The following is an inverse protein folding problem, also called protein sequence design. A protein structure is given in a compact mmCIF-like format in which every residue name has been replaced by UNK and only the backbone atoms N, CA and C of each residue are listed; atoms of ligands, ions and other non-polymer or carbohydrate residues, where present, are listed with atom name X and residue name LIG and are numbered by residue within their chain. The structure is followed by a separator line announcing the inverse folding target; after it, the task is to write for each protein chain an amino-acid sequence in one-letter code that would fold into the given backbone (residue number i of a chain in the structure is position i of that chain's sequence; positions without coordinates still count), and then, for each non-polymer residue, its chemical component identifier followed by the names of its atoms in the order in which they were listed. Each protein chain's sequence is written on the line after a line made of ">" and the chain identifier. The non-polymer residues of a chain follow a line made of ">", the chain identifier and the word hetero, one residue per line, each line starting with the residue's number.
data_IF_437644708587
#
_entry.id   IF_437644708587
#
_cell.length_a   1.000
_cell.length_b   1.000
_cell.length_c   1.000
_cell.angle_alpha   90.00
_cell.angle_beta   90.00
_cell.angle_gamma   90.00
#
_symmetry.space_group_name_H-M   'P 1'
#
loop_
_entity.id
_entity.type
_entity.pdbx_description
1 polymer ?
#
# COMPACT_ATOMS: atom_id res chain seq x y z
N UNK A 1 15.92 20.28 25.71
CA UNK A 1 16.91 20.20 24.97
C UNK A 1 16.83 19.72 23.74
N UNK A 2 16.60 20.52 22.72
CA UNK A 2 16.04 19.99 21.36
C UNK A 2 17.22 19.28 20.95
N UNK A 3 16.92 17.60 20.43
CA UNK A 3 17.95 16.93 19.65
C UNK A 3 18.80 17.66 18.30
N UNK A 4 19.81 17.70 18.76
CA UNK A 4 20.63 18.40 17.61
C UNK A 4 20.38 17.89 16.03
N UNK A 5 19.38 18.48 15.64
CA UNK A 5 19.29 17.77 14.47
C UNK A 5 20.76 17.44 12.73
N UNK A 6 21.15 16.29 12.98
CA UNK A 6 21.87 15.63 11.73
C UNK A 6 21.35 15.85 10.64
N UNK A 7 22.29 16.30 9.81
CA UNK A 7 22.12 16.32 8.34
C UNK A 7 22.34 14.97 7.88
N UNK A 8 22.32 14.13 6.81
CA UNK A 8 22.43 13.21 5.97
C UNK A 8 23.73 13.20 5.52
N UNK A 9 25.00 14.08 5.77
CA UNK A 9 26.12 14.18 5.38
C UNK A 9 27.12 14.25 7.00
N UNK A 10 26.48 14.68 8.31
CA UNK A 10 27.05 14.56 9.34
C UNK A 10 26.23 12.77 9.89
N UNK A 11 25.96 11.90 9.62
CA UNK A 11 25.42 10.79 9.78
C UNK A 11 26.58 9.81 8.92
N UNK A 12 26.70 10.48 7.40
CA UNK A 12 27.52 9.44 6.65
C UNK A 12 28.90 9.75 7.42
N UNK A 13 29.21 10.45 7.47
CA UNK A 13 30.96 11.41 7.90
C UNK A 13 30.88 10.00 9.23
N UNK A 14 30.19 9.70 10.04
CA UNK A 14 30.41 9.01 11.29
C UNK A 14 30.67 7.59 10.28
N UNK A 15 31.97 6.80 10.65
CA UNK A 15 32.73 5.98 10.09
C UNK A 15 32.41 4.51 10.80
N UNK A 16 31.77 4.87 11.96
CA UNK A 16 30.83 3.55 12.63
C UNK A 16 29.35 3.10 12.21
N UNK A 17 28.81 4.55 12.01
CA UNK A 17 27.92 4.09 11.64
C UNK A 17 27.13 4.25 9.96
N UNK A 18 28.07 4.36 9.04
CA UNK A 18 28.27 4.56 7.74
C UNK A 18 27.56 3.51 7.16
N UNK A 19 28.50 2.43 7.65
CA UNK A 19 28.41 0.95 6.74
C UNK A 19 26.91 0.66 6.94
N UNK A 20 26.39 0.81 8.05
CA UNK A 20 24.80 0.31 7.71
C UNK A 20 23.64 1.34 7.34
N UNK A 21 23.97 2.63 7.17
CA UNK A 21 23.30 3.18 6.53
C UNK A 21 23.41 3.74 5.12
N UNK A 22 24.66 2.96 4.89
CA UNK A 22 25.31 3.08 3.04
C UNK A 22 24.62 1.79 2.50
N UNK A 23 24.76 0.36 3.29
CA UNK A 23 23.25 -0.74 3.06
C UNK A 23 22.39 -0.20 3.00
N UNK A 24 21.60 0.68 3.66
CA UNK A 24 20.24 0.70 3.56
C UNK A 24 19.93 1.76 2.89
N UNK A 25 20.57 2.79 2.18
CA UNK A 25 20.32 3.79 0.74
C UNK A 25 20.67 2.81 0.27
N UNK A 26 21.63 1.77 -0.84
CA UNK A 26 21.78 1.00 -1.81
C UNK A 26 20.30 -0.29 -1.15
N UNK A 27 20.05 -0.19 -0.59
CA UNK A 27 18.93 -1.63 -0.38
C UNK A 27 19.38 -2.49 0.23
N UNK A 28 20.42 -2.84 0.49
CA UNK A 28 21.26 -4.14 0.50
C UNK A 28 21.40 -4.56 2.58
N UNK A 29 20.56 -3.55 3.43
CA UNK A 29 20.23 -3.53 4.73
C UNK A 29 18.60 -5.14 5.04
N UNK A 30 19.09 -5.75 5.38
CA UNK A 30 18.13 -6.79 6.06
C UNK A 30 17.85 -6.56 7.22
N UNK A 31 16.76 -7.44 7.41
CA UNK A 31 16.03 -6.96 8.70
C UNK A 31 17.22 -7.77 9.83
N UNK A 32 18.29 -8.74 9.71
CA UNK A 32 18.89 -8.99 10.69
C UNK A 32 20.24 -7.89 10.68
N UNK A 33 20.64 -7.32 9.58
CA UNK A 33 21.57 -6.14 9.60
C UNK A 33 20.76 -4.66 10.32
N UNK A 34 19.68 -4.68 9.71
CA UNK A 34 18.44 -3.53 10.80
C UNK A 34 18.13 -3.50 12.16
N UNK A 35 18.49 -5.33 12.68
CA UNK A 35 18.48 -5.04 14.01
C UNK A 35 19.71 -5.04 14.80
N UNK A 36 20.47 -5.43 13.98
CA UNK A 36 22.14 -5.38 14.53
C UNK A 36 22.70 -3.99 14.67
N UNK A 37 21.92 -3.29 13.64
CA UNK A 37 22.21 -1.88 13.64
C UNK A 37 21.09 -1.26 14.87
N UNK A 38 20.37 -1.50 15.42
CA UNK A 38 19.14 -0.91 16.26
C UNK A 38 20.16 -1.66 17.80
N UNK A 39 20.59 -2.04 17.95
CA UNK A 39 21.60 -3.24 18.65
C UNK A 39 22.76 -2.40 18.83
N UNK A 40 23.25 -1.64 17.89
CA UNK A 40 24.49 -0.78 17.83
C UNK A 40 23.52 0.74 18.09
N UNK A 41 22.98 0.90 18.29
CA UNK A 41 22.06 2.19 18.04
C UNK A 41 21.56 2.16 20.00
N UNK A 42 21.66 1.30 20.55
CA UNK A 42 20.82 1.28 22.21
C UNK A 42 21.86 2.08 23.47
N UNK A 43 22.96 2.34 22.97
CA UNK A 43 24.01 3.26 23.87
C UNK A 43 24.13 4.55 23.21
N UNK A 44 23.69 4.73 21.67
CA UNK A 44 24.02 5.74 21.57
C UNK A 44 22.52 6.48 20.74
N UNK A 45 21.51 6.03 20.89
CA UNK A 45 20.79 6.93 20.31
C UNK A 45 19.41 5.62 20.40
N UNK A 46 18.83 5.49 21.63
CA UNK A 46 17.95 5.06 21.85
C UNK A 46 16.24 4.81 20.89
N UNK A 47 16.19 6.12 21.17
CA UNK A 47 14.72 6.57 20.11
C UNK A 47 15.20 5.83 18.64
N UNK A 48 16.62 5.99 17.88
CA UNK A 48 16.54 5.32 16.57
C UNK A 48 16.87 4.23 16.64
N UNK A 49 17.45 3.61 17.83
CA UNK A 49 17.45 1.88 18.24
C UNK A 49 16.05 1.29 18.09
N UNK A 50 15.07 1.85 18.43
CA UNK A 50 13.33 1.37 18.96
C UNK A 50 13.01 2.05 17.71
N UNK A 51 13.22 2.89 17.02
CA UNK A 51 11.89 3.31 15.39
C UNK A 51 12.92 2.13 14.42
N UNK A 52 13.61 1.77 14.32
CA UNK A 52 14.36 0.59 13.44
C UNK A 52 13.73 -0.88 13.99
N UNK A 53 13.58 -1.13 15.24
CA UNK A 53 12.93 -2.24 15.77
C UNK A 53 11.61 -2.17 15.10
N UNK A 54 10.52 -0.87 15.55
CA UNK A 54 9.06 -0.57 15.03
C UNK A 54 9.40 -0.56 13.67
N UNK A 55 10.15 -0.33 12.68
CA UNK A 55 9.93 -0.32 11.23
C UNK A 55 10.46 -2.33 10.88
N UNK A 56 11.08 -3.04 11.36
CA UNK A 56 11.43 -4.58 11.19
C UNK A 56 9.75 -5.05 11.38
N UNK A 57 9.33 -4.96 12.76
CA UNK A 57 8.05 -5.39 13.18
C UNK A 57 7.23 -4.85 12.24
N UNK A 58 6.97 -3.78 11.91
CA UNK A 58 5.42 -3.27 10.59
C UNK A 58 6.24 -3.52 8.98
N UNK A 59 7.48 -3.95 8.85
CA UNK A 59 7.68 -4.74 7.63
C UNK A 59 7.49 -5.30 7.41
N UNK A 60 8.01 -6.79 8.41
CA UNK A 60 8.26 -8.25 8.00
C UNK A 60 7.11 -8.82 9.18
N UNK A 61 6.87 -8.60 10.23
CA UNK A 61 5.76 -9.34 10.95
C UNK A 61 4.46 -8.42 10.48
N UNK A 62 4.37 -7.55 10.03
CA UNK A 62 2.93 -7.29 9.28
C UNK A 62 1.80 -7.13 10.25
N UNK A 63 1.99 -5.73 11.56
CA UNK A 63 1.28 -6.15 12.92
C UNK A 63 0.15 -4.78 12.35
N UNK A 64 -0.97 -4.93 12.62
CA UNK A 64 -2.19 -4.16 12.98
C UNK A 64 -2.23 -3.34 14.09
N UNK A 65 -1.45 -3.41 14.90
CA UNK A 65 -1.14 -3.35 16.47
C UNK A 65 -1.37 -1.45 16.45
N UNK A 66 -2.16 -0.89 17.02
CA UNK A 66 -2.33 0.84 16.62
C UNK A 66 -1.42 1.36 17.82
N UNK A 67 -1.20 0.69 18.55
CA UNK A 67 0.20 1.46 19.60
C UNK A 67 1.40 1.13 18.99
N UNK A 68 1.74 0.21 17.85
CA UNK A 68 3.30 -0.13 17.37
C UNK A 68 3.30 0.92 16.20
N UNK A 69 1.70 1.18 15.37
CA UNK A 69 1.53 2.43 14.44
C UNK A 69 2.25 3.79 15.43
N UNK A 70 1.29 4.21 16.37
CA UNK A 70 1.44 5.85 16.96
C UNK A 70 2.98 5.70 17.40
N UNK A 71 3.60 4.47 18.11
CA UNK A 71 4.51 4.64 18.68
C UNK A 71 5.76 5.19 17.34
N UNK A 72 5.88 4.07 16.53
CA UNK A 72 6.57 4.26 15.32
C UNK A 72 6.53 6.17 14.56
N UNK A 73 4.93 6.41 14.43
CA UNK A 73 5.33 7.59 13.70
C UNK A 73 5.72 9.15 15.10
N UNK A 74 5.22 8.21 16.06
CA UNK A 74 5.87 9.29 17.20
C UNK A 74 7.19 9.68 17.11
N UNK A 75 8.15 8.62 17.06
CA UNK A 75 9.43 8.73 16.69
C UNK A 75 10.14 9.34 16.01
N UNK A 76 9.62 9.10 14.80
CA UNK A 76 9.30 9.20 13.15
C UNK A 76 9.39 10.88 13.42
N UNK A 77 8.80 11.96 14.29
CA UNK A 77 9.05 13.03 14.66
C UNK A 77 9.79 13.66 15.14
N UNK A 78 10.58 12.82 16.22
CA UNK A 78 11.21 12.88 16.68
C UNK A 78 12.75 12.86 16.41
N UNK A 79 12.94 11.85 15.47
CA UNK A 79 14.04 11.45 14.85
C UNK A 79 14.91 12.25 13.99
N UNK A 80 14.12 12.94 13.09
CA UNK A 80 14.16 13.78 12.31
C UNK A 80 14.24 13.39 10.92
N UNK A 81 14.23 14.36 9.91
CA UNK A 81 13.85 13.52 8.29
C UNK A 81 15.11 13.13 7.59
N UNK A 82 16.34 13.73 8.06
CA UNK A 82 17.42 13.16 7.23
C UNK A 82 17.77 11.24 7.46
N UNK A 83 17.58 10.83 8.77
CA UNK A 83 17.43 9.75 9.08
C UNK A 83 16.71 8.78 8.72
N UNK A 84 15.56 9.33 8.66
CA UNK A 84 14.16 8.80 8.28
C UNK A 84 14.47 8.43 6.93
N UNK A 85 14.96 9.31 6.00
CA UNK A 85 15.33 9.35 4.86
C UNK A 85 15.89 8.29 4.51
N UNK A 86 16.92 7.81 5.00
CA UNK A 86 17.80 6.92 4.80
C UNK A 86 17.31 5.39 4.88
N UNK A 87 17.02 5.23 6.32
CA UNK A 87 17.14 4.48 6.51
C UNK A 87 15.00 3.85 6.78
N UNK A 88 13.95 4.36 6.17
CA UNK A 88 13.35 4.07 5.55
C UNK A 88 13.23 3.11 4.49
N UNK A 89 12.65 1.75 4.82
CA UNK A 89 11.79 1.32 3.13
C UNK A 89 11.69 2.03 2.10
N UNK A 90 12.16 2.34 1.28
CA UNK A 90 11.41 2.72 -0.03
C UNK A 90 10.51 1.99 -0.78
N UNK A 91 9.74 1.10 0.18
CA UNK A 91 8.75 0.22 -0.36
C UNK A 91 7.43 0.86 -0.30
N UNK A 92 6.64 1.79 -1.52
CA UNK A 92 5.71 2.41 -1.43
C UNK A 92 4.60 1.42 -0.84
N UNK A 93 4.40 1.17 0.97
CA UNK A 93 3.47 0.59 1.42
C UNK A 93 2.44 -0.19 0.43
N UNK A 94 3.19 -1.34 0.93
CA UNK A 94 2.35 -3.09 0.58
C UNK A 94 1.14 -2.87 -0.75
N UNK A 95 1.23 -2.03 -1.16
CA UNK A 95 0.19 -1.44 -1.88
C UNK A 95 -0.46 -2.59 -2.89
N UNK A 96 -1.03 -3.53 -2.48
CA UNK A 96 -1.09 -5.06 -3.54
C UNK A 96 -0.44 -6.44 -3.27
N UNK A 97 -0.05 -6.15 -1.53
CA UNK A 97 1.14 -6.95 -1.31
C UNK A 97 0.81 -7.63 -0.13
N UNK A 98 -0.64 -7.23 0.50
CA UNK A 98 -0.94 -8.09 1.66
C UNK A 98 -1.83 -9.45 1.86
N UNK A 99 -0.79 -10.33 1.92
CA UNK A 99 -1.54 -11.78 2.12
C UNK A 99 -2.32 -12.57 2.84
N UNK A 100 -2.75 -11.90 3.23
CA UNK A 100 -3.85 -12.44 4.77
C UNK A 100 -4.82 -11.36 4.42
N UNK A 101 -5.16 -10.19 3.46
CA UNK A 101 -6.76 -9.36 3.01
C UNK A 101 -6.81 -10.16 2.04
N UNK A 102 -8.43 -10.26 2.22
CA UNK A 102 -9.18 -10.46 0.84
C UNK A 102 -8.72 -9.35 -0.33
N UNK A 103 -8.51 -9.60 -1.74
CA UNK A 103 -7.76 -8.68 -2.92
C UNK A 103 -9.11 -8.09 -3.01
N UNK A 104 -9.31 -6.83 -2.75
CA UNK A 104 -10.47 -5.78 -3.39
C UNK A 104 -10.25 -5.11 -4.50
N UNK A 105 -11.83 -4.75 -5.39
CA UNK A 105 -11.34 -4.37 -7.01
C UNK A 105 -10.67 -3.52 -6.68
N UNK A 106 -9.68 -2.71 -7.67
CA UNK A 106 -8.89 -1.52 -7.59
C UNK A 106 -9.90 -0.72 -9.32
N UNK A 107 -10.32 0.31 -9.59
CA UNK A 107 -10.85 1.05 -10.54
C UNK A 107 -9.54 1.53 -11.43
N UNK A 108 -9.13 1.23 -12.74
CA UNK A 108 -8.57 2.17 -13.41
C UNK A 108 -9.11 3.35 -13.63
N UNK A 109 -10.45 3.11 -13.95
CA UNK A 109 -11.29 4.38 -13.87
C UNK A 109 -12.71 4.13 -13.00
N UNK A 110 -13.06 5.07 -12.24
CA UNK A 110 -14.39 4.81 -11.55
C UNK A 110 -15.60 5.87 -12.24
N UNK A 111 -16.53 5.43 -12.74
CA UNK A 111 -17.74 6.08 -13.50
C UNK A 111 -18.33 6.81 -12.53
N UNK A 112 -18.84 7.95 -12.81
CA UNK A 112 -19.50 9.11 -11.79
C UNK A 112 -21.46 8.66 -11.76
N UNK A 113 -21.41 7.67 -12.98
CA UNK A 113 -23.09 6.92 -13.13
C UNK A 113 -23.50 6.19 -11.69
N UNK A 114 -24.67 6.00 -11.26
CA UNK A 114 -24.88 4.76 -10.17
C UNK A 114 -25.81 3.36 -11.23
N UNK A 115 -25.32 2.67 -10.75
CA UNK A 115 -25.95 1.47 -10.95
C UNK A 115 -27.70 1.56 -11.42
N UNK A 116 -27.95 2.36 -10.51
CA UNK A 116 -29.68 2.34 -10.27
C UNK A 116 -29.89 3.61 -11.68
N UNK A 117 -28.60 4.15 -11.86
CA UNK A 117 -29.13 5.13 -12.99
C UNK A 117 -29.11 4.75 -14.39
N UNK A 118 -28.04 3.44 -14.40
CA UNK A 118 -27.82 2.91 -15.79
C UNK A 118 -29.27 2.44 -16.57
N UNK A 119 -29.36 2.57 -17.87
CA UNK A 119 -30.62 1.39 -18.59
C UNK A 119 -30.34 -0.10 -18.25
N UNK A 120 -31.40 -0.18 -18.03
CA UNK A 120 -31.84 -1.42 -17.89
C UNK A 120 -31.92 -2.35 -19.12
N UNK A 121 -31.60 -4.10 -19.18
CA UNK A 121 -31.28 -4.51 -20.28
C UNK A 121 -32.12 -5.73 -20.07
N UNK A 122 -32.06 -6.84 -21.33
CA UNK A 122 -32.87 -7.79 -20.75
C UNK A 122 -32.34 -8.82 -19.83
N UNK A 123 -31.35 -8.62 -19.30
CA UNK A 123 -30.43 -9.53 -18.40
C UNK A 123 -30.41 -8.35 -17.19
N UNK A 124 -31.17 -8.98 -15.87
CA UNK A 124 -30.93 -8.17 -14.99
C UNK A 124 -29.77 -7.74 -14.19
N UNK A 125 -28.82 -8.64 -14.48
CA UNK A 125 -27.22 -8.35 -14.35
C UNK A 125 -26.72 -7.44 -15.01
N UNK A 126 -27.20 -6.97 -16.35
CA UNK A 126 -26.49 -5.57 -17.23
C UNK A 126 -27.08 -4.65 -17.61
N UNK A 127 -26.51 -3.70 -16.99
CA UNK A 127 -26.42 -2.49 -17.61
C UNK A 127 -26.35 -1.66 -18.77
N UNK A 128 -26.84 -0.98 -19.37
CA UNK A 128 -25.81 -0.31 -20.48
C UNK A 128 -25.99 1.18 -19.63
N UNK A 129 -24.65 1.45 -19.87
CA UNK A 129 -24.25 3.17 -19.69
C UNK A 129 -24.43 3.90 -21.15
N UNK A 130 -25.36 5.17 -21.06
CA UNK A 130 -25.45 5.58 -22.18
C UNK A 130 -24.38 6.78 -22.67
N UNK A 131 -23.71 7.08 -21.47
CA UNK A 131 -22.63 8.14 -21.37
C UNK A 131 -21.10 7.45 -22.10
N UNK A 132 -20.89 6.18 -21.87
CA UNK A 132 -19.90 5.71 -21.83
C UNK A 132 -20.07 4.80 -23.55
N UNK A 133 -21.25 4.61 -23.77
CA UNK A 133 -22.23 2.92 -24.73
C UNK A 133 -21.50 2.19 -24.25
N UNK A 134 -21.24 1.71 -23.11
CA UNK A 134 -20.76 0.60 -22.68
C UNK A 134 -21.70 -0.34 -21.71
N UNK A 135 -21.84 -1.62 -21.75
CA UNK A 135 -22.63 -2.57 -20.65
C UNK A 135 -21.49 -2.44 -19.98
N UNK A 136 -22.13 -2.31 -18.84
CA UNK A 136 -22.26 -2.81 -16.81
C UNK A 136 -22.76 -3.63 -16.46
N UNK A 137 -21.77 -4.65 -15.81
CA UNK A 137 -22.03 -5.87 -15.63
C UNK A 137 -22.15 -5.94 -14.16
N UNK A 138 -23.16 -6.43 -13.22
CA UNK A 138 -22.75 -6.48 -11.81
C UNK A 138 -22.18 -7.65 -11.21
N UNK A 139 -21.58 -7.28 -10.31
CA UNK A 139 -20.52 -8.18 -9.56
C UNK A 139 -20.64 -8.55 -8.30
N UNK A 140 -21.01 -9.56 -7.92
CA UNK A 140 -21.20 -10.15 -6.17
C UNK A 140 -19.85 -10.46 -5.74
N UNK A 141 -18.77 -11.00 -6.43
CA UNK A 141 -17.21 -11.56 -6.31
C UNK A 141 -16.39 -10.85 -6.93
N UNK A 142 -15.00 -10.86 -5.76
CA UNK A 142 -14.20 -10.63 -6.79
C UNK A 142 -13.47 -11.51 -8.13
N UNK A 143 -13.77 -13.36 -7.88
CA UNK A 143 -13.55 -13.41 -9.11
C UNK A 143 -14.40 -13.16 -10.63
N UNK A 144 -15.78 -13.07 -10.04
CA UNK A 144 -16.58 -12.38 -10.99
C UNK A 144 -16.35 -11.16 -11.77
N UNK A 145 -15.77 -10.15 -10.95
CA UNK A 145 -14.94 -8.86 -11.30
C UNK A 145 -13.78 -9.17 -11.76
N UNK A 146 -13.14 -10.29 -11.41
CA UNK A 146 -11.79 -10.79 -12.46
C UNK A 146 -12.02 -10.93 -13.62
N UNK A 147 -12.71 -12.16 -13.89
CA UNK A 147 -13.49 -12.02 -15.52
C UNK A 147 -14.10 -10.97 -15.95
N UNK A 148 -14.41 -9.95 -15.62
CA UNK A 148 -14.95 -8.99 -16.35
C UNK A 148 -13.85 -7.99 -16.61
N UNK A 149 -12.71 -7.80 -16.00
CA UNK A 149 -11.79 -7.08 -16.20
C UNK A 149 -11.04 -7.32 -16.82
N UNK A 150 -10.64 -8.36 -17.00
CA UNK A 150 -9.75 -9.32 -18.49
C UNK A 150 -10.21 -9.18 -19.60
N UNK A 151 -11.58 -8.76 -19.71
CA UNK A 151 -12.64 -8.79 -20.74
C UNK A 151 -12.80 -7.81 -21.07
N UNK A 152 -12.11 -6.57 -20.38
CA UNK A 152 -12.24 -5.08 -20.89
C UNK A 152 -13.55 -3.83 -20.23
N UNK A 153 -14.55 -5.30 -19.61
CA UNK A 153 -15.39 -4.71 -19.39
C UNK A 153 -15.86 -3.63 -18.33
N UNK A 154 -17.02 -2.70 -18.23
CA UNK A 154 -17.22 -1.85 -16.99
C UNK A 154 -18.21 -3.04 -16.47
N UNK A 155 -17.85 -2.74 -14.94
CA UNK A 155 -18.76 -3.98 -13.97
C UNK A 155 -19.31 -2.61 -12.87
N UNK A 156 -19.95 -3.03 -11.94
CA UNK A 156 -20.59 -2.71 -10.81
C UNK A 156 -20.36 -3.64 -10.06
N UNK A 157 -19.97 -3.40 -8.59
CA UNK A 157 -19.54 -3.81 -7.31
C UNK A 157 -19.63 -3.11 -6.28
N UNK A 158 -20.18 -3.95 -5.10
CA UNK A 158 -20.50 -3.80 -3.97
C UNK A 158 -19.33 -2.36 -3.57
N UNK A 159 -19.48 -1.81 -2.48
CA UNK A 159 -18.56 -1.12 -1.83
C UNK A 159 -17.13 -1.60 -1.23
N UNK A 160 -17.77 -2.78 -0.08
CA UNK A 160 -17.57 -3.87 0.59
C UNK A 160 -16.33 -4.77 -0.27
N UNK A 161 -16.53 -4.41 -1.64
CA UNK A 161 -15.35 -5.13 -2.84
C UNK A 161 -14.26 -4.26 -3.37
N UNK A 162 -14.23 -3.04 -2.79
CA UNK A 162 -13.29 -2.56 -3.29
C UNK A 162 -12.37 -1.64 -2.18
N UNK A 163 -11.01 -1.23 -2.73
CA UNK A 163 -9.91 -0.81 -2.25
C UNK A 163 -9.67 0.60 -1.61
N UNK A 164 -10.27 1.51 -2.25
CA UNK A 164 -10.73 2.98 -2.39
C UNK A 164 -11.69 3.41 -1.94
N UNK A 165 -12.90 2.84 -1.03
CA UNK A 165 -14.00 3.28 -1.35
C UNK A 165 -14.55 4.90 -0.65
N UNK A 166 -13.41 5.65 -0.15
CA UNK A 166 -13.27 7.09 0.55
C UNK A 166 -14.33 7.91 -0.20
N UNK A 167 -15.04 8.09 -0.19
CA UNK A 167 -15.80 9.47 -0.34
C UNK A 167 -17.65 9.21 -1.29
N UNK A 168 -17.97 8.04 -1.30
CA UNK A 168 -19.53 7.74 -2.21
C UNK A 168 -20.01 7.15 -0.84
N UNK A 169 -21.45 7.65 -0.91
CA UNK A 169 -22.75 7.01 -0.36
C UNK A 169 -23.13 6.26 -0.62
N UNK A 170 -22.98 5.44 -2.00
CA UNK A 170 -23.94 4.63 -2.83
C UNK A 170 -23.49 3.15 -2.90
N UNK A 171 -24.44 2.36 -2.65
CA UNK A 171 -24.30 1.02 -2.35
C UNK A 171 -23.45 0.34 -3.52
N UNK A 172 -23.49 0.67 -4.71
CA UNK A 172 -22.56 0.01 -5.65
C UNK A 172 -21.79 0.98 -5.82
N UNK A 173 -20.78 0.97 -6.26
CA UNK A 173 -19.27 1.53 -7.07
C UNK A 173 -19.64 0.66 -8.68
N UNK A 174 -19.54 1.88 -9.98
CA UNK A 174 -19.69 1.74 -11.27
C UNK A 174 -18.06 2.19 -11.90
N UNK A 175 -17.75 0.87 -12.58
CA UNK A 175 -16.28 1.54 -13.36
C UNK A 175 -15.66 0.42 -13.86
N UNK A 176 -14.01 0.78 -15.05
CA UNK A 176 -13.50 -0.13 -15.50
C UNK A 176 -12.61 -0.92 -14.22
N UNK A 177 -12.40 -2.15 -14.52
CA UNK A 177 -11.43 -2.20 -13.15
C UNK A 177 -9.80 -2.18 -13.36
N UNK A 178 -9.49 -2.49 -12.62
CA UNK A 178 -7.74 -2.20 -12.98
C UNK A 178 -7.04 -3.36 -13.48
N UNK A 179 -7.17 -4.27 -14.83
CA UNK A 179 -6.37 -5.56 -15.05
C UNK A 179 -5.06 -6.22 -14.55
N UNK A 180 -4.37 -4.78 -14.55
CA UNK A 180 -2.78 -4.80 -14.39
C UNK A 180 -2.84 -4.53 -12.71
N UNK A 181 -2.98 -3.41 -12.76
CA UNK A 181 -2.74 -3.08 -10.96
C UNK A 181 -3.18 -4.58 -9.70
N UNK A 182 -4.15 -5.27 -10.21
CA UNK A 182 -4.52 -6.38 -9.16
C UNK A 182 -3.89 -7.73 -9.15
N UNK A 183 -3.54 -7.98 -10.69
CA UNK A 183 -3.72 -9.24 -11.11
C UNK A 183 -2.87 -9.75 -12.26
N UNK A 184 -1.48 -8.80 -12.19
CA UNK A 184 -0.41 -9.08 -13.06
C UNK A 184 0.28 -10.54 -13.14
N UNK A 185 -0.06 -10.82 -12.10
CA UNK A 185 0.41 -12.23 -11.81
C UNK A 185 0.00 -13.35 -12.87
N UNK A 186 -1.51 -13.13 -12.70
CA UNK A 186 -2.46 -14.13 -13.36
C UNK A 186 -2.60 -13.95 -14.99
N UNK A 187 -1.85 -13.14 -15.32
CA UNK A 187 -2.30 -12.40 -16.49
C UNK A 187 -1.36 -12.51 -17.40
N UNK A 188 0.77 -13.06 -17.05
CA UNK A 188 1.58 -13.29 -17.55
C UNK A 188 2.17 -14.39 -16.65
N UNK A 189 1.88 -15.77 -16.52
CA UNK A 189 2.15 -16.54 -15.77
C UNK A 189 3.64 -17.05 -16.40
N UNK A 190 4.44 -17.04 -15.65
CA UNK A 190 6.11 -17.14 -16.09
C UNK A 190 5.89 -18.74 -16.46
N UNK A 191 6.57 -19.08 -18.01
CA UNK A 191 6.15 -19.89 -18.88
C UNK A 191 7.42 -21.11 -17.58
#
# INVERSE_FOLDING_TARGET
>A
MTKKTRSMFDYLSDKTERPYLMAALDGKLDDTGRLAYAKFLDYLDPSRAEWVRLEVKLNSQATDDVNVHRRYGALGREIGYDFLRMMRRRDIFNCGKATNEPRRVRFSFVCERRWETLHPTDDPHVRHCNTCASRVYQCATVPEAEAHARAGHCIAVSQDLVHDGAGRNYDNMVGRPDPIGDWVEKMFPEN
#
